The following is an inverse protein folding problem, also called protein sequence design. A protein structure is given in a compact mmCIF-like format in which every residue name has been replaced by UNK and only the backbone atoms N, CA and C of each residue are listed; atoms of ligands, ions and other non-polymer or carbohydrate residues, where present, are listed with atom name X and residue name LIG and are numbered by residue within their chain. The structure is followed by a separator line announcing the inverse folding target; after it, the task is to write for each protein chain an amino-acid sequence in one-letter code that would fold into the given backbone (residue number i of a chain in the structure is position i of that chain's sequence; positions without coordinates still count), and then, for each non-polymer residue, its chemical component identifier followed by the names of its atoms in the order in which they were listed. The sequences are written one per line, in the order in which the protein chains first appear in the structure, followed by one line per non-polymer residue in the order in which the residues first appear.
data_IF_915417515827
#
_entry.id   IF_915417515827
#
_cell.length_a   1.000
_cell.length_b   1.000
_cell.length_c   1.000
_cell.angle_alpha   90.00
_cell.angle_beta   90.00
_cell.angle_gamma   90.00
#
_symmetry.space_group_name_H-M   'P 1'
#
loop_
_entity.id
_entity.type
_entity.pdbx_description
1 polymer ?
#
# COMPACT_ATOMS: atom_id res chain seq x y z
N UNK A 1 -70.38 -4.56 5.73
CA UNK A 1 -69.29 -3.51 5.47
C UNK A 1 -68.39 -3.96 4.33
N UNK A 2 -67.72 -3.10 3.21
CA UNK A 2 -66.44 -3.07 2.51
C UNK A 2 -66.00 -4.10 2.35
N UNK A 3 -66.21 -4.85 1.09
CA UNK A 3 -65.58 -4.82 -0.04
C UNK A 3 -64.15 -4.26 -0.05
N UNK A 4 -63.23 -4.55 -0.95
CA UNK A 4 -63.51 -4.83 -2.10
C UNK A 4 -61.89 -6.01 -3.03
N UNK A 5 -62.49 -6.93 -4.07
CA UNK A 5 -61.24 -7.41 -5.27
C UNK A 5 -60.39 -7.55 -5.11
N UNK A 6 -59.41 -8.85 -5.23
CA UNK A 6 -59.17 -9.44 -5.77
C UNK A 6 -57.75 -9.42 -7.19
N UNK A 7 -57.48 -10.28 -7.33
CA UNK A 7 -56.43 -10.38 -8.62
C UNK A 7 -56.13 -11.87 -8.64
N UNK A 8 -56.03 -12.90 -10.15
CA UNK A 8 -55.33 -13.78 -9.83
C UNK A 8 -54.45 -13.97 -11.23
N UNK A 9 -53.79 -14.44 -11.57
CA UNK A 9 -52.86 -14.93 -12.39
C UNK A 9 -52.42 -16.61 -12.70
N UNK A 10 -52.53 -17.66 -13.15
CA UNK A 10 -51.99 -18.65 -13.29
C UNK A 10 -51.25 -18.62 -14.64
N UNK A 11 -50.65 -20.10 -14.67
CA UNK A 11 -49.50 -20.45 -15.63
C UNK A 11 -48.57 -20.52 -15.46
N UNK A 12 -47.39 -21.43 -15.47
CA UNK A 12 -47.56 -23.31 -15.90
C UNK A 12 -46.11 -23.74 -16.07
N UNK A 13 -45.79 -24.28 -15.87
CA UNK A 13 -45.68 -26.12 -16.00
C UNK A 13 -44.31 -26.38 -17.21
N UNK A 14 -42.89 -26.25 -16.77
CA UNK A 14 -42.54 -27.81 -16.74
C UNK A 14 -41.71 -28.31 -16.42
N UNK A 15 -41.56 -29.68 -15.54
CA UNK A 15 -40.50 -30.29 -15.00
C UNK A 15 -39.52 -30.88 -16.26
N UNK A 16 -38.13 -30.67 -16.39
CA UNK A 16 -37.39 -32.06 -16.99
C UNK A 16 -36.41 -32.39 -15.78
N UNK A 17 -36.16 -33.70 -15.38
CA UNK A 17 -34.58 -33.84 -14.81
C UNK A 17 -34.51 -35.52 -15.12
N UNK A 18 -33.09 -35.86 -15.45
CA UNK A 18 -32.84 -36.55 -15.50
C UNK A 18 -31.49 -37.35 -16.72
N UNK A 19 -30.26 -37.98 -15.97
CA UNK A 19 -29.30 -37.79 -16.96
C UNK A 19 -28.81 -39.71 -16.39
N UNK A 20 -27.87 -39.81 -16.64
CA UNK A 20 -27.13 -39.59 -18.37
C UNK A 20 -27.09 -41.30 -19.55
N UNK A 21 -26.21 -42.30 -19.45
CA UNK A 21 -24.96 -42.07 -19.40
C UNK A 21 -24.52 -42.52 -20.76
N UNK A 22 -22.86 -41.87 -20.95
CA UNK A 22 -21.99 -42.69 -21.82
C UNK A 22 -22.05 -42.83 -22.84
N UNK A 23 -21.45 -42.63 -24.00
CA UNK A 23 -20.74 -43.16 -24.62
C UNK A 23 -19.14 -42.96 -25.37
N UNK A 24 -18.19 -43.63 -25.72
CA UNK A 24 -16.78 -42.64 -25.51
C UNK A 24 -16.56 -43.32 -27.02
N UNK A 25 -15.56 -42.47 -27.92
CA UNK A 25 -14.99 -42.67 -29.20
C UNK A 25 -13.41 -41.94 -28.92
N UNK A 26 -12.62 -42.73 -29.58
CA UNK A 26 -10.91 -42.41 -29.50
C UNK A 26 -10.78 -42.50 -31.37
N UNK A 27 -10.10 -41.17 -31.66
CA UNK A 27 -9.54 -41.18 -32.96
C UNK A 27 -8.48 -40.41 -33.01
N UNK A 28 -6.98 -40.51 -33.89
CA UNK A 28 -5.96 -40.34 -33.46
C UNK A 28 -5.38 -39.42 -34.93
N UNK A 29 -4.94 -38.48 -34.78
CA UNK A 29 -3.32 -38.07 -35.56
C UNK A 29 -3.89 -37.41 -37.14
N UNK A 30 -2.75 -36.10 -37.16
CA UNK A 30 -2.00 -35.62 -37.58
C UNK A 30 -2.53 -35.71 -39.28
N UNK A 31 -2.01 -34.05 -39.64
CA UNK A 31 -1.77 -33.26 -40.82
C UNK A 31 -2.96 -33.19 -41.41
N UNK A 32 -2.80 -31.92 -41.70
CA UNK A 32 -3.19 -31.12 -42.86
C UNK A 32 -3.06 -29.49 -42.49
N UNK A 33 -2.16 -28.98 -43.39
CA UNK A 33 -1.09 -27.57 -43.04
C UNK A 33 -1.24 -26.81 -44.10
N UNK A 34 -1.84 -25.45 -43.99
CA UNK A 34 -1.84 -24.63 -45.21
C UNK A 34 -1.23 -23.32 -44.72
N UNK A 35 0.39 -22.85 -44.57
CA UNK A 35 0.96 -21.38 -44.39
C UNK A 35 -0.20 -20.33 -45.30
N UNK A 36 -0.58 -19.69 -44.47
CA UNK A 36 -1.57 -18.31 -44.80
C UNK A 36 -0.35 -17.87 -44.74
N UNK A 37 0.71 -17.33 -45.67
CA UNK A 37 1.75 -15.87 -46.16
C UNK A 37 1.28 -14.69 -46.34
N UNK A 38 0.93 -13.89 -44.81
CA UNK A 38 -0.19 -12.90 -45.65
C UNK A 38 1.05 -11.83 -46.22
N UNK A 39 1.30 -10.76 -47.22
CA UNK A 39 2.21 -10.00 -47.54
C UNK A 39 2.15 -9.02 -46.73
N UNK A 40 3.60 -8.94 -46.64
CA UNK A 40 3.98 -7.72 -45.68
C UNK A 40 3.38 -5.82 -45.58
N UNK A 41 3.07 -5.92 -46.72
CA UNK A 41 2.50 -4.82 -47.89
C UNK A 41 1.01 -3.80 -47.28
N UNK A 42 0.34 -4.31 -46.60
CA UNK A 42 -1.17 -3.81 -46.46
C UNK A 42 -1.04 -3.48 -44.78
N UNK A 43 -0.24 -3.32 -44.02
CA UNK A 43 -0.24 -3.01 -42.50
C UNK A 43 -0.11 -1.12 -42.71
N UNK A 44 -1.35 -0.60 -43.00
CA UNK A 44 -1.63 1.30 -42.43
C UNK A 44 -0.88 0.86 -41.64
N UNK A 45 -0.03 2.05 -41.02
CA UNK A 45 0.52 2.89 -39.58
C UNK A 45 -0.68 2.51 -38.51
N UNK A 46 -0.86 2.02 -37.33
CA UNK A 46 -2.11 2.28 -36.65
C UNK A 46 -1.45 3.82 -36.47
N UNK A 47 -2.66 4.41 -36.26
CA UNK A 47 -2.65 5.87 -35.80
C UNK A 47 -2.06 5.97 -34.04
N UNK A 48 -1.02 6.86 -34.43
CA UNK A 48 -0.18 7.37 -33.17
C UNK A 48 -1.31 7.66 -32.06
N UNK A 49 -1.67 6.98 -31.03
CA UNK A 49 -2.79 7.42 -29.98
C UNK A 49 -2.54 8.83 -29.55
N UNK A 50 -3.67 9.71 -29.23
CA UNK A 50 -3.54 11.00 -29.00
C UNK A 50 -2.89 11.49 -27.50
N UNK A 51 -1.47 11.76 -28.02
CA UNK A 51 -0.61 12.51 -26.61
C UNK A 51 -2.04 13.85 -26.40
N UNK A 52 -2.11 13.40 -24.87
CA UNK A 52 -3.46 14.49 -24.36
C UNK A 52 -2.36 15.78 -24.12
N UNK A 53 -1.88 16.66 -25.05
CA UNK A 53 -1.15 17.42 -24.75
C UNK A 53 -2.30 18.68 -24.92
N UNK A 54 -3.47 19.10 -23.91
CA UNK A 54 -3.96 19.78 -23.26
C UNK A 54 -2.93 20.78 -22.60
N UNK A 55 -2.41 21.68 -23.03
CA UNK A 55 -1.58 22.81 -22.26
C UNK A 55 -2.51 23.60 -21.38
N UNK A 56 -1.91 23.33 -20.09
CA UNK A 56 -2.81 23.87 -19.04
C UNK A 56 -2.74 25.24 -18.67
N UNK A 57 -3.40 26.49 -19.05
CA UNK A 57 -2.75 27.54 -19.46
C UNK A 57 -3.60 28.36 -17.97
N UNK A 58 -2.57 28.48 -17.45
CA UNK A 58 -2.84 29.19 -16.14
C UNK A 58 -3.52 30.65 -16.31
N UNK A 59 -4.21 31.62 -15.54
CA UNK A 59 -4.63 32.47 -15.46
C UNK A 59 -3.58 33.66 -15.28
N UNK A 60 -3.15 33.96 -15.98
CA UNK A 60 -1.93 35.13 -16.38
C UNK A 60 -2.21 36.32 -15.53
N UNK A 61 -2.11 36.56 -14.16
CA UNK A 61 -2.28 38.27 -13.31
C UNK A 61 -1.79 38.66 -13.97
N UNK A 62 -1.66 40.11 -14.64
CA UNK A 62 -1.31 40.92 -16.00
C UNK A 62 -0.51 41.83 -14.82
N UNK A 63 0.32 41.76 -13.80
CA UNK A 63 1.76 42.60 -13.07
C UNK A 63 2.28 42.26 -12.08
N UNK A 64 3.37 41.08 -12.59
CA UNK A 64 4.02 41.13 -11.93
C UNK A 64 5.94 40.54 -12.79
N UNK A 65 6.82 40.10 -12.80
CA UNK A 65 8.09 39.55 -13.18
C UNK A 65 8.03 38.42 -12.62
N UNK A 66 7.05 37.64 -12.14
CA UNK A 66 7.09 36.33 -11.47
C UNK A 66 7.43 35.44 -12.65
N UNK A 67 8.53 34.71 -12.13
CA UNK A 67 9.27 33.31 -13.41
C UNK A 67 7.79 32.35 -13.15
N UNK A 68 7.00 32.47 -13.98
CA UNK A 68 5.91 31.42 -14.73
C UNK A 68 6.65 29.88 -14.59
N UNK A 69 6.42 29.45 -13.90
CA UNK A 69 5.95 27.66 -14.22
C UNK A 69 5.41 27.53 -15.37
N UNK A 70 5.86 26.48 -15.87
CA UNK A 70 5.55 25.37 -17.27
C UNK A 70 5.39 24.04 -16.64
N UNK A 71 4.16 23.61 -16.68
CA UNK A 71 3.77 22.43 -16.61
C UNK A 71 3.26 21.25 -18.13
N UNK A 72 4.14 20.16 -17.88
CA UNK A 72 4.06 19.43 -18.87
C UNK A 72 3.90 18.41 -18.65
N UNK A 73 3.33 17.45 -19.61
CA UNK A 73 3.40 15.32 -19.37
C UNK A 73 2.87 15.05 -18.34
N UNK A 74 1.53 15.09 -17.83
CA UNK A 74 0.67 15.05 -16.67
C UNK A 74 0.73 13.65 -16.84
N UNK A 75 1.47 12.73 -16.01
CA UNK A 75 0.47 11.02 -16.23
C UNK A 75 0.30 10.26 -15.09
N UNK A 76 -0.53 9.44 -14.90
CA UNK A 76 -1.38 8.42 -13.99
C UNK A 76 -2.41 9.01 -13.84
N UNK A 77 -3.44 8.30 -12.91
CA UNK A 77 -4.89 8.23 -12.83
C UNK A 77 -4.50 9.36 -11.83
N UNK A 78 -5.90 10.02 -11.62
CA UNK A 78 -6.84 11.13 -10.97
C UNK A 78 -7.66 10.69 -9.72
N UNK A 79 -6.85 9.50 -9.20
CA UNK A 79 -8.10 8.72 -8.01
C UNK A 79 -7.21 8.94 -6.55
N UNK A 80 -8.10 8.94 -5.71
CA UNK A 80 -6.97 8.43 -4.43
C UNK A 80 -5.97 6.74 -4.40
N UNK A 81 -5.29 6.74 -3.93
CA UNK A 81 -4.33 5.73 -3.29
C UNK A 81 -3.41 5.82 -5.14
N UNK A 82 -3.66 6.70 -6.22
CA UNK A 82 -3.00 6.43 -7.44
C UNK A 82 -1.93 7.44 -7.41
N UNK A 83 -0.80 6.64 -8.32
CA UNK A 83 0.28 7.37 -8.55
C UNK A 83 0.31 8.38 -9.72
N UNK A 84 1.23 9.30 -10.04
CA UNK A 84 1.14 9.69 -11.29
C UNK A 84 2.71 10.49 -11.06
N UNK A 85 2.76 11.18 -12.10
CA UNK A 85 3.83 12.50 -12.08
C UNK A 85 3.27 13.58 -13.47
N UNK A 86 3.91 15.09 -13.10
CA UNK A 86 4.36 15.89 -14.10
C UNK A 86 5.65 16.86 -14.54
N UNK A 87 5.99 17.17 -15.66
CA UNK A 87 7.29 17.70 -15.65
C UNK A 87 7.19 19.10 -15.33
N UNK A 88 8.30 19.66 -14.73
CA UNK A 88 7.88 21.31 -14.31
C UNK A 88 9.19 22.03 -14.83
N UNK A 89 9.19 22.74 -15.89
CA UNK A 89 10.21 23.98 -16.13
C UNK A 89 9.79 25.66 -15.61
N UNK A 90 10.74 26.18 -15.97
CA UNK A 90 11.08 27.56 -15.62
C UNK A 90 10.42 27.97 -17.17
N UNK A 91 9.86 29.17 -17.66
CA UNK A 91 9.37 29.21 -18.98
C UNK A 91 10.47 30.31 -19.05
N UNK A 92 11.79 31.12 -18.45
CA UNK A 92 12.12 32.02 -18.91
C UNK A 92 13.51 31.53 -17.97
N UNK A 93 14.90 31.63 -18.96
CA UNK A 93 15.82 31.44 -18.04
C UNK A 93 16.38 32.15 -17.40
N UNK A 94 16.73 32.05 -16.16
CA UNK A 94 17.28 32.80 -14.75
C UNK A 94 19.08 33.31 -15.11
N UNK A 95 19.04 34.54 -13.99
CA UNK A 95 20.19 34.81 -13.86
C UNK A 95 21.28 33.87 -13.11
N UNK A 96 20.60 33.45 -11.90
CA UNK A 96 21.61 32.56 -11.38
C UNK A 96 20.35 31.24 -10.68
N UNK A 97 20.99 30.53 -10.33
CA UNK A 97 20.07 29.11 -9.62
C UNK A 97 18.94 29.51 -8.61
N UNK A 98 17.65 28.77 -9.23
CA UNK A 98 16.56 29.26 -8.75
C UNK A 98 16.20 27.50 -7.56
N UNK A 99 15.82 28.13 -6.43
CA UNK A 99 15.99 26.54 -5.75
C UNK A 99 13.91 26.64 -5.92
N UNK A 100 13.31 25.81 -6.22
CA UNK A 100 11.60 25.47 -5.65
C UNK A 100 11.78 24.37 -4.43
N UNK A 101 11.16 24.56 -3.39
CA UNK A 101 10.90 23.78 -2.37
C UNK A 101 9.23 23.56 -2.52
N UNK A 102 9.19 22.61 -2.28
CA UNK A 102 7.04 22.27 -2.32
C UNK A 102 6.75 22.46 -1.04
N UNK A 103 5.57 22.76 -1.05
CA UNK A 103 4.81 22.72 0.40
C UNK A 103 3.72 21.78 0.91
N UNK A 104 3.60 20.78 -0.62
CA UNK A 104 2.46 20.13 -0.75
C UNK A 104 1.33 20.80 -1.21
N UNK A 105 0.38 19.84 -0.78
CA UNK A 105 -1.02 20.23 -0.88
C UNK A 105 -1.38 19.56 0.04
N UNK A 106 -2.40 19.50 0.55
CA UNK A 106 -3.46 18.45 1.47
C UNK A 106 -3.91 17.22 0.57
N UNK A 107 -3.50 16.32 1.52
CA UNK A 107 -3.86 14.42 0.86
C UNK A 107 -2.65 14.80 -0.48
N UNK A 108 -1.72 14.92 -0.23
CA UNK A 108 -1.10 14.58 -1.73
C UNK A 108 0.78 14.65 -1.00
N UNK A 109 1.55 13.62 -1.48
CA UNK A 109 2.48 13.61 -0.85
C UNK A 109 3.47 13.59 -2.25
N UNK A 110 4.31 14.50 -2.59
CA UNK A 110 4.98 14.47 -3.91
C UNK A 110 6.57 14.51 -3.78
N UNK A 111 7.23 13.33 -5.01
CA UNK A 111 8.55 13.15 -4.38
C UNK A 111 9.25 13.84 -5.89
N UNK A 112 10.46 14.86 -5.82
CA UNK A 112 10.89 15.37 -6.91
C UNK A 112 11.87 14.92 -7.94
N UNK A 113 12.14 13.49 -7.00
CA UNK A 113 13.89 13.15 -7.84
C UNK A 113 12.59 11.40 -8.66
N UNK A 114 11.73 11.42 -7.98
CA UNK A 114 10.50 10.77 -8.75
C UNK A 114 10.94 9.06 -8.24
N UNK A 115 11.62 8.60 -7.53
CA UNK A 115 11.77 7.62 -6.82
C UNK A 115 11.86 7.00 -5.27
N UNK A 116 10.71 7.08 -4.79
CA UNK A 116 9.51 6.32 -3.56
C UNK A 116 10.32 5.60 -2.91
N UNK A 117 11.44 4.62 -3.26
CA UNK A 117 12.43 4.09 -2.65
C UNK A 117 13.03 4.65 -1.76
N UNK A 118 13.69 5.92 -2.41
CA UNK A 118 15.20 6.81 -1.61
C UNK A 118 13.51 7.59 -0.90
N UNK A 119 12.61 7.58 -0.29
CA UNK A 119 12.20 8.45 0.50
C UNK A 119 11.12 9.49 0.03
N UNK A 120 11.30 10.67 0.02
CA UNK A 120 10.67 11.92 -0.49
C UNK A 120 11.06 12.87 -0.41
N UNK A 121 11.84 13.42 -1.46
CA UNK A 121 12.18 14.34 -1.64
C UNK A 121 11.28 16.18 -2.23
N UNK A 122 11.33 17.40 -1.46
CA UNK A 122 10.51 18.35 -1.62
C UNK A 122 11.50 19.38 -2.09
N UNK A 123 12.59 19.00 -3.08
CA UNK A 123 12.76 20.38 -3.76
C UNK A 123 13.71 20.17 -4.98
N UNK A 124 13.87 21.11 -6.14
CA UNK A 124 14.13 21.40 -7.59
C UNK A 124 15.24 22.10 -7.17
N UNK A 125 16.03 22.18 -8.29
CA UNK A 125 17.25 22.90 -8.73
C UNK A 125 17.32 23.32 -10.00
N UNK A 126 17.13 24.34 -10.37
CA UNK A 126 16.55 24.98 -12.00
C UNK A 126 18.35 25.67 -11.89
N UNK A 127 19.07 26.33 -12.67
CA UNK A 127 20.12 26.84 -12.79
C UNK A 127 19.79 27.73 -14.53
N UNK A 128 20.93 28.47 -14.70
CA UNK A 128 20.55 29.19 -16.19
C UNK A 128 21.24 27.65 -17.41
N UNK A 129 21.34 26.09 -16.83
CA UNK A 129 22.11 25.33 -18.18
C UNK A 129 20.77 24.38 -17.98
N UNK A 130 19.70 24.27 -17.11
CA UNK A 130 18.36 23.33 -17.35
C UNK A 130 17.39 23.93 -16.97
N UNK A 131 17.07 25.41 -17.04
CA UNK A 131 15.80 25.85 -16.50
C UNK A 131 14.69 25.46 -17.68
N UNK A 132 14.89 25.16 -18.89
CA UNK A 132 14.00 24.61 -20.11
C UNK A 132 14.08 23.09 -19.75
N UNK A 133 14.44 22.49 -18.98
CA UNK A 133 14.40 20.84 -19.20
C UNK A 133 13.57 20.61 -18.20
N UNK A 134 12.38 20.17 -18.48
CA UNK A 134 11.24 19.36 -17.42
C UNK A 134 11.65 18.26 -16.66
N UNK A 135 11.77 19.10 -15.37
CA UNK A 135 12.21 17.81 -14.49
C UNK A 135 11.02 17.13 -13.84
N UNK A 136 11.25 15.97 -13.83
CA UNK A 136 9.74 15.20 -13.66
C UNK A 136 9.51 15.14 -11.91
N UNK A 137 8.41 15.65 -11.55
CA UNK A 137 8.12 15.34 -10.29
C UNK A 137 7.37 14.37 -10.30
N UNK A 138 6.96 13.30 -9.29
CA UNK A 138 6.02 12.20 -9.06
C UNK A 138 4.99 12.73 -7.87
N UNK A 139 4.22 12.13 -7.91
CA UNK A 139 3.04 12.80 -6.94
C UNK A 139 2.06 11.46 -6.73
N UNK A 140 1.41 11.19 -5.18
CA UNK A 140 1.17 10.31 -5.08
C UNK A 140 -0.37 10.94 -4.19
N UNK A 141 -1.45 10.71 -5.05
CA UNK A 141 -2.97 11.47 -4.19
C UNK A 141 -2.95 10.11 -3.20
N UNK A 142 -3.30 11.03 -1.71
CA UNK A 142 -3.23 10.03 -0.39
C UNK A 142 -4.66 10.05 -0.03
N UNK A 143 -5.27 9.08 0.42
CA UNK A 143 -6.54 8.78 0.74
C UNK A 143 -6.96 10.17 1.90
N UNK A 144 -7.67 11.02 1.67
CA UNK A 144 -8.47 12.16 2.80
C UNK A 144 -9.38 11.19 3.53
N UNK A 145 -10.12 10.02 3.35
CA UNK A 145 -11.08 9.63 4.72
C UNK A 145 -13.00 10.07 4.60
N UNK A 146 -12.47 11.19 2.64
CA UNK A 146 -14.08 11.68 2.55
C UNK A 146 -14.72 10.28 1.34
N UNK A 147 -15.94 10.74 0.87
CA UNK A 147 -16.70 10.13 -0.01
C UNK A 147 -16.89 10.82 -1.35
N UNK A 148 -16.66 11.70 -1.61
CA UNK A 148 -16.69 12.81 -2.29
C UNK A 148 -15.06 13.08 -3.27
N UNK A 149 -15.25 13.22 -4.25
CA UNK A 149 -13.99 13.83 -5.04
C UNK A 149 -13.54 15.35 -4.69
N UNK A 150 -11.99 16.05 -4.49
CA UNK A 150 -11.30 16.82 -3.46
C UNK A 150 -10.91 17.53 -5.10
N UNK A 151 -10.60 18.68 -5.50
CA UNK A 151 -10.16 19.39 -6.03
C UNK A 151 -8.89 19.83 -4.99
N UNK A 152 -7.83 19.24 -6.02
CA UNK A 152 -6.08 19.41 -5.48
C UNK A 152 -5.22 20.12 -5.86
N UNK A 153 -4.26 20.72 -5.66
CA UNK A 153 -3.75 21.81 -5.77
C UNK A 153 -2.55 21.73 -5.74
N UNK A 154 -0.86 21.64 -6.01
CA UNK A 154 0.36 21.83 -5.35
C UNK A 154 0.63 23.71 -4.93
N UNK A 155 1.46 23.69 -3.75
CA UNK A 155 2.18 24.96 -3.42
C UNK A 155 3.73 24.57 -3.52
N UNK A 156 4.05 25.68 -4.12
CA UNK A 156 5.35 25.59 -4.32
C UNK A 156 6.30 26.91 -3.30
N UNK A 157 7.21 27.07 -2.88
CA UNK A 157 8.21 28.19 -3.00
C UNK A 157 9.37 28.49 -3.42
N UNK A 158 9.42 28.91 -4.51
CA UNK A 158 10.30 29.55 -5.04
C UNK A 158 11.21 30.21 -4.52
N UNK A 159 12.85 30.46 -4.21
CA UNK A 159 13.66 31.26 -4.14
C UNK A 159 14.60 31.55 -4.85
N UNK A 160 14.48 32.80 -5.17
CA UNK A 160 15.80 33.46 -6.72
C UNK A 160 16.42 34.90 -5.73
N UNK A 161 16.45 35.01 -4.28
CA UNK A 161 16.69 36.18 -3.99
C UNK A 161 15.59 36.52 -3.83
N UNK A 162 14.56 36.51 -4.03
CA UNK A 162 12.63 36.84 -3.62
C UNK A 162 12.05 35.74 -3.46
N UNK A 163 10.68 35.66 -2.82
CA UNK A 163 10.27 34.88 -2.57
C UNK A 163 8.79 34.45 -3.32
N UNK A 164 8.86 33.95 -4.34
CA UNK A 164 7.00 33.51 -4.99
C UNK A 164 6.34 31.94 -4.85
N UNK A 165 4.90 32.42 -5.05
CA UNK A 165 4.24 30.95 -4.52
C UNK A 165 3.35 30.57 -5.60
N UNK A 166 3.73 29.92 -6.90
CA UNK A 166 3.01 29.46 -7.87
C UNK A 166 2.07 28.15 -7.18
N UNK A 167 0.83 28.22 -8.23
CA UNK A 167 -0.08 27.06 -7.39
C UNK A 167 -0.18 26.15 -9.21
N UNK A 168 -0.39 24.85 -9.05
CA UNK A 168 -0.66 23.77 -9.70
C UNK A 168 -1.59 23.61 -9.59
N UNK A 169 -3.17 23.29 -10.28
CA UNK A 169 -3.91 22.76 -10.17
C UNK A 169 -4.26 21.70 -11.11
N UNK A 170 -4.13 20.07 -10.32
CA UNK A 170 -4.54 18.77 -10.72
C UNK A 170 -6.02 18.95 -11.14
N UNK A 171 -6.87 19.73 -10.38
CA UNK A 171 -8.29 19.56 -11.04
C UNK A 171 -8.87 18.97 -9.66
N UNK A 172 -10.08 17.89 -10.09
CA UNK A 172 -10.21 16.84 -9.58
C UNK A 172 -9.65 15.53 -9.29
N UNK A 173 -9.54 15.04 -8.17
CA UNK A 173 -9.26 13.74 -7.49
C UNK A 173 -10.13 12.60 -7.36
N UNK A 174 -10.58 11.97 -8.34
CA UNK A 174 -11.97 11.15 -7.82
C UNK A 174 -11.65 10.30 -6.57
N UNK A 175 -12.62 10.18 -5.59
CA UNK A 175 -12.63 9.13 -4.38
C UNK A 175 -12.35 7.77 -5.05
N UNK A 176 -11.30 6.90 -4.07
CA UNK A 176 -11.16 5.86 -5.00
C UNK A 176 -11.87 4.78 -4.11
N UNK A 177 -12.69 4.24 -5.10
CA UNK A 177 -13.46 2.74 -4.90
C UNK A 177 -12.92 1.68 -4.23
N UNK A 178 -11.49 1.56 -4.38
CA UNK A 178 -10.64 0.19 -4.11
C UNK A 178 -10.29 0.29 -2.42
N UNK A 179 -10.31 1.42 -1.91
CA UNK A 179 -9.99 1.98 -0.54
C UNK A 179 -11.91 2.50 0.48
N UNK A 180 -12.44 1.37 0.30
CA UNK A 180 -13.72 1.58 0.81
C UNK A 180 -13.79 0.92 2.27
N UNK A 181 -12.97 1.60 3.64
CA UNK A 181 -12.52 0.93 4.11
C UNK A 181 -14.05 0.63 4.99
N UNK A 182 -14.54 -0.65 5.76
CA UNK A 182 -15.61 -0.85 6.60
C UNK A 182 -15.88 -0.34 8.11
N UNK A 183 -16.60 0.75 7.74
CA UNK A 183 -16.88 1.64 9.15
C UNK A 183 -17.41 0.79 10.79
N UNK A 184 -17.23 -0.83 10.04
CA UNK A 184 -17.82 -1.70 11.33
C UNK A 184 -16.07 -2.63 11.67
N UNK A 185 -15.46 -2.65 11.00
CA UNK A 185 -14.40 -3.51 11.36
C UNK A 185 -12.97 -2.69 11.25
N UNK A 186 -11.63 -3.43 12.19
CA UNK A 186 -10.14 -2.85 12.23
C UNK A 186 -10.34 -2.53 10.41
N UNK A 187 -9.85 -1.53 10.05
CA UNK A 187 -9.05 -1.71 8.58
C UNK A 187 -7.52 -1.65 8.70
N UNK A 188 -6.84 -2.10 7.90
CA UNK A 188 -5.46 -2.69 7.74
C UNK A 188 -5.12 -2.37 6.39
N UNK A 189 -4.67 -0.90 6.00
CA UNK A 189 -4.33 -0.62 4.75
C UNK A 189 -2.86 -0.29 3.95
N UNK A 190 -2.38 -1.57 3.10
CA UNK A 190 -0.99 -1.71 2.99
C UNK A 190 -0.84 -0.18 1.90
N UNK A 191 0.02 0.39 1.77
CA UNK A 191 0.82 1.08 1.28
C UNK A 191 1.89 0.84 0.54
N UNK A 192 1.72 0.88 -0.83
CA UNK A 192 3.15 0.60 -1.82
C UNK A 192 4.12 1.34 -2.54
N UNK A 193 3.71 2.88 -1.94
CA UNK A 193 5.11 3.43 -2.36
C UNK A 193 6.22 3.06 -2.21
N UNK A 194 6.75 2.15 -1.53
CA UNK A 194 7.93 1.75 -1.28
C UNK A 194 8.75 0.71 -2.20
N UNK A 195 7.20 0.19 -3.31
CA UNK A 195 8.00 -0.52 -4.37
C UNK A 195 7.39 -0.17 -5.83
N UNK A 196 6.95 1.29 -5.53
CA UNK A 196 6.27 1.97 -6.78
C UNK A 196 7.32 1.77 -8.24
N UNK A 197 6.61 2.05 -9.61
CA UNK A 197 7.21 1.37 -10.61
C UNK A 197 8.15 -0.80 -10.76
N UNK A 198 8.15 -0.61 -9.59
CA UNK A 198 8.67 -2.13 -9.35
C UNK A 198 8.28 -2.99 -10.20
N UNK A 199 8.26 -3.42 -11.46
CA UNK A 199 7.50 -3.77 -12.43
C UNK A 199 7.48 -5.59 -11.66
N UNK A 200 8.19 -5.92 -10.49
CA UNK A 200 8.43 -7.59 -10.27
C UNK A 200 7.03 -7.72 -8.95
N UNK A 201 6.50 -6.11 -8.70
CA UNK A 201 5.39 -6.21 -7.66
C UNK A 201 4.39 -6.47 -8.48
N UNK A 202 3.45 -7.55 -8.90
CA UNK A 202 2.30 -7.47 -10.06
C UNK A 202 1.44 -7.23 -9.03
N UNK A 203 0.13 -6.59 -9.53
CA UNK A 203 -1.24 -6.44 -9.31
C UNK A 203 -1.71 -7.93 -8.11
N UNK A 204 -1.15 -8.96 -8.81
CA UNK A 204 -1.82 -10.44 -7.52
C UNK A 204 -0.49 -10.38 -6.24
N UNK A 205 0.71 -9.83 -6.83
CA UNK A 205 1.67 -9.53 -5.36
C UNK A 205 0.75 -8.58 -4.54
N UNK A 206 0.94 -7.31 -4.60
CA UNK A 206 0.29 -6.35 -3.98
C UNK A 206 -1.24 -6.89 -3.72
N UNK A 207 -2.32 -7.81 -4.39
CA UNK A 207 -3.17 -8.37 -3.80
C UNK A 207 -3.28 -9.24 -2.73
N UNK A 208 -2.02 -10.13 -2.68
CA UNK A 208 -1.62 -11.16 -2.11
C UNK A 208 -1.54 -10.23 -0.61
N UNK A 209 -0.74 -9.52 -0.83
CA UNK A 209 -0.27 -8.56 0.65
C UNK A 209 -1.24 -7.93 1.00
N UNK A 210 -2.18 -7.65 0.79
CA UNK A 210 -3.45 -7.07 1.22
C UNK A 210 -4.24 -7.82 1.72
N UNK A 211 -4.38 -8.62 1.19
CA UNK A 211 -5.35 -10.12 1.24
C UNK A 211 -4.70 -10.54 2.90
N UNK A 212 -3.60 -11.10 3.04
CA UNK A 212 -2.80 -10.97 4.37
C UNK A 212 -2.85 -9.86 5.77
N UNK A 213 -3.46 -8.97 5.02
CA UNK A 213 -3.49 -7.70 5.97
C UNK A 213 -4.88 -7.64 6.34
N UNK A 214 -5.88 -8.30 5.47
CA UNK A 214 -7.16 -8.68 5.98
C UNK A 214 -7.56 -9.88 6.85
N UNK A 215 -6.67 -10.64 6.42
CA UNK A 215 -6.58 -11.98 7.52
C UNK A 215 -6.65 -11.70 8.93
N UNK A 216 -5.56 -10.74 9.50
CA UNK A 216 -5.32 -10.09 10.61
C UNK A 216 -6.69 -8.80 11.17
N UNK A 217 -6.93 -8.06 10.26
CA UNK A 217 -7.99 -6.92 10.69
C UNK A 217 -9.27 -8.28 10.91
N UNK A 218 -9.56 -9.34 9.95
CA UNK A 218 -10.76 -10.10 10.43
C UNK A 218 -11.24 -10.22 11.95
N UNK A 219 -10.70 -10.47 12.79
CA UNK A 219 -10.81 -10.87 14.25
C UNK A 219 -10.60 -9.37 15.11
N UNK A 220 -9.87 -8.29 14.56
CA UNK A 220 -9.52 -7.02 15.64
C UNK A 220 -10.73 -6.44 16.01
N UNK A 221 -11.45 -5.87 17.12
CA UNK A 221 -12.37 -5.38 17.50
C UNK A 221 -11.90 -3.86 18.10
N UNK A 222 -11.05 -3.54 18.29
CA UNK A 222 -10.53 -2.59 17.85
C UNK A 222 -11.03 -0.95 17.11
N UNK A 223 -11.42 -0.25 17.25
CA UNK A 223 -11.71 1.04 16.67
C UNK A 223 -10.79 2.31 16.14
N UNK A 224 -10.36 3.10 15.91
CA UNK A 224 -9.61 4.06 15.89
C UNK A 224 -9.70 5.46 14.86
N UNK A 225 -11.49 5.28 14.17
CA UNK A 225 -11.31 5.96 12.95
C UNK A 225 -11.12 7.40 13.06
N UNK A 226 -11.04 7.96 11.71
CA UNK A 226 -10.43 9.51 11.78
C UNK A 226 -9.09 9.99 11.88
N UNK A 227 -8.06 9.22 11.84
CA UNK A 227 -6.99 9.86 11.84
C UNK A 227 -6.42 9.84 10.23
N UNK A 228 -6.21 11.29 10.78
CA UNK A 228 -4.91 11.99 9.77
C UNK A 228 -3.91 12.22 9.44
N UNK A 229 -3.01 10.69 9.17
CA UNK A 229 -1.58 10.64 9.45
C UNK A 229 -1.31 11.79 8.52
N UNK A 230 0.12 12.87 9.05
CA UNK A 230 0.68 13.71 8.34
C UNK A 230 1.99 13.94 8.83
N UNK A 231 3.10 13.25 8.74
CA UNK A 231 3.94 13.35 9.37
C UNK A 231 4.93 12.38 8.66
N UNK A 232 6.60 12.71 8.47
CA UNK A 232 7.31 12.09 8.09
C UNK A 232 8.07 10.96 8.51
N UNK A 233 8.34 9.20 7.77
CA UNK A 233 8.48 8.23 8.36
C UNK A 233 9.99 7.79 7.94
N UNK A 234 11.05 7.82 8.73
CA UNK A 234 12.20 6.53 7.64
C UNK A 234 11.94 5.54 7.38
N UNK A 235 12.71 5.42 6.12
CA UNK A 235 12.93 3.67 5.81
C UNK A 235 13.39 3.16 6.50
N UNK A 236 12.90 1.76 7.37
CA UNK A 236 13.86 0.90 7.65
C UNK A 236 15.06 1.67 8.63
N UNK A 237 16.00 1.02 8.42
CA UNK A 237 16.90 1.31 7.15
C UNK A 237 17.62 1.41 6.34
N UNK A 238 17.79 2.61 5.54
CA UNK A 238 19.02 2.91 5.11
C UNK A 238 20.28 4.03 6.06
N UNK A 239 20.49 3.41 7.32
CA UNK A 239 20.86 3.73 8.66
C UNK A 239 22.13 4.63 8.62
N UNK A 240 22.85 3.80 7.32
CA UNK A 240 24.23 4.09 6.89
C UNK A 240 24.43 5.78 5.97
N UNK A 241 23.31 6.54 5.82
CA UNK A 241 23.08 7.43 4.77
C UNK A 241 22.16 8.58 5.34
N UNK A 242 22.72 9.58 6.28
CA UNK A 242 22.04 10.46 6.30
C UNK A 242 21.86 11.84 5.46
N UNK A 243 21.19 12.35 5.17
CA UNK A 243 19.95 12.99 5.57
C UNK A 243 19.15 11.32 5.32
N UNK A 244 18.26 11.19 6.39
CA UNK A 244 17.61 9.59 5.84
C UNK A 244 16.43 9.82 5.03
N UNK A 245 16.63 9.12 4.42
CA UNK A 245 15.35 8.85 2.98
C UNK A 245 14.05 8.75 4.07
N UNK A 246 13.46 9.80 4.22
CA UNK A 246 11.98 9.80 5.14
C UNK A 246 10.96 9.91 3.46
N UNK A 247 10.16 8.89 4.63
CA UNK A 247 8.60 9.09 3.85
C UNK A 247 7.84 9.90 4.24
N UNK A 248 7.28 10.70 3.26
CA UNK A 248 6.19 11.83 3.85
C UNK A 248 5.19 11.09 3.86
N UNK A 249 4.07 10.81 4.42
CA UNK A 249 2.69 10.45 4.49
C UNK A 249 1.60 11.58 5.34
N UNK A 250 0.73 12.25 4.16
CA UNK A 250 -0.52 12.80 4.27
C UNK A 250 -1.90 12.18 3.92
N UNK A 251 -2.25 10.97 4.84
CA UNK A 251 -2.94 10.34 4.58
C UNK A 251 -4.18 10.00 6.04
N UNK A 252 -5.20 9.72 4.86
CA UNK A 252 -6.20 9.00 6.07
C UNK A 252 -6.31 7.70 6.99
N UNK A 253 -6.10 7.32 8.02
CA UNK A 253 -6.61 5.80 8.15
C UNK A 253 -7.41 5.84 9.01
N UNK A 254 -8.12 4.88 9.02
CA UNK A 254 -9.44 4.32 9.27
C UNK A 254 -8.91 3.40 11.02
N UNK A 255 -7.95 2.74 10.82
CA UNK A 255 -6.85 2.00 11.65
C UNK A 255 -5.78 2.11 12.02
N UNK A 256 -4.93 1.41 10.75
CA UNK A 256 -3.92 0.89 10.20
C UNK A 256 -3.40 1.16 9.17
N UNK A 257 -2.58 1.95 8.86
CA UNK A 257 -1.74 1.82 7.25
C UNK A 257 -0.11 1.10 7.46
N UNK A 258 -0.05 0.79 6.54
CA UNK A 258 1.25 -0.24 6.74
C UNK A 258 2.25 0.03 5.48
N UNK A 259 3.58 0.59 5.75
CA UNK A 259 3.99 0.93 4.68
C UNK A 259 4.98 -0.30 4.12
N UNK A 260 4.65 -0.78 2.82
CA UNK A 260 5.54 -1.41 2.81
C UNK A 260 6.90 -1.00 1.43
N UNK A 261 8.00 -1.55 1.47
CA UNK A 261 9.28 -2.10 0.56
C UNK A 261 9.83 -2.58 0.62
N UNK A 262 11.09 -2.49 -0.45
CA UNK A 262 12.25 -3.59 -0.92
C UNK A 262 13.31 -3.50 0.43
N UNK A 263 13.57 -4.62 0.96
CA UNK A 263 14.61 -4.69 1.95
C UNK A 263 16.23 -4.58 0.94
N UNK A 264 16.90 -3.91 1.29
CA UNK A 264 18.45 -3.66 1.02
C UNK A 264 19.23 -4.21 1.33
N UNK A 265 19.32 -4.73 2.61
CA UNK A 265 20.22 -5.35 3.63
C UNK A 265 21.08 -6.33 3.32
N UNK A 266 22.36 -6.75 3.81
CA UNK A 266 22.88 -7.24 4.12
C UNK A 266 23.85 -7.98 4.76
N UNK A 267 24.12 -9.06 5.28
CA UNK A 267 22.96 -10.14 4.85
C UNK A 267 21.33 -9.66 5.19
N UNK A 268 20.41 -10.02 3.99
CA UNK A 268 18.93 -9.76 4.16
C UNK A 268 18.56 -10.70 5.35
N UNK A 269 17.42 -10.20 6.30
CA UNK A 269 16.68 -11.27 6.60
C UNK A 269 15.61 -11.46 5.68
N UNK A 270 14.85 -11.94 5.91
CA UNK A 270 13.57 -12.22 4.26
C UNK A 270 12.51 -11.11 4.68
N UNK A 271 12.21 -11.24 5.92
CA UNK A 271 11.15 -9.84 6.31
C UNK A 271 11.83 -9.16 7.57
N UNK A 272 11.17 -7.74 7.36
CA UNK A 272 11.06 -7.07 8.89
C UNK A 272 9.68 -6.54 8.40
N UNK A 273 8.52 -6.36 9.53
CA UNK A 273 7.75 -6.11 10.44
C UNK A 273 8.23 -5.24 11.65
N UNK A 274 7.31 -4.17 11.65
CA UNK A 274 8.24 -3.24 12.81
C UNK A 274 6.34 -2.14 13.18
N UNK A 275 5.94 -1.76 14.09
CA UNK A 275 5.28 -0.44 14.36
C UNK A 275 6.41 0.85 14.21
N UNK A 276 5.64 1.99 13.26
CA UNK A 276 6.51 3.19 13.15
C UNK A 276 5.69 4.46 14.01
N UNK A 277 4.51 4.23 14.80
CA UNK A 277 3.50 5.31 15.35
C UNK A 277 2.56 4.43 15.82
N UNK A 278 2.57 5.32 16.93
CA UNK A 278 1.57 5.03 17.96
C UNK A 278 0.28 6.19 18.16
N UNK A 279 -0.77 5.87 18.15
CA UNK A 279 -1.97 6.37 18.37
C UNK A 279 -2.95 5.80 19.22
N UNK A 280 -3.08 5.63 20.65
CA UNK A 280 -3.75 4.45 21.31
C UNK A 280 -3.22 3.37 21.27
N UNK A 281 -3.03 2.91 19.60
CA UNK A 281 -2.38 1.29 19.26
C UNK A 281 -1.62 2.10 17.90
N UNK A 282 -0.27 1.03 17.09
CA UNK A 282 -0.19 1.14 16.04
C UNK A 282 -1.23 1.88 15.10
N UNK A 283 -0.69 3.14 14.83
CA UNK A 283 -1.40 3.67 13.65
C UNK A 283 -0.71 3.43 12.48
N UNK A 284 0.63 3.05 12.70
CA UNK A 284 1.82 2.81 11.17
C UNK A 284 2.43 2.13 11.74
N UNK A 285 2.48 0.84 10.67
CA UNK A 285 3.70 -0.07 10.63
C UNK A 285 4.41 0.11 9.09
N UNK A 286 5.25 -0.87 9.19
CA UNK A 286 6.51 -0.65 7.79
C UNK A 286 6.99 -2.53 8.26
N UNK A 287 6.77 -2.54 7.04
CA UNK A 287 6.99 -3.75 6.19
C UNK A 287 8.41 -3.94 5.60
N UNK A 288 9.64 -4.39 5.29
CA UNK A 288 10.19 -4.65 4.71
C UNK A 288 10.47 -6.11 3.94
N UNK A 289 10.21 -6.93 2.97
CA UNK A 289 10.76 -7.98 2.22
C UNK A 289 11.93 -7.90 1.19
N UNK A 290 12.76 -9.07 1.36
CA UNK A 290 13.70 -9.19 1.14
C UNK A 290 13.28 -9.64 -0.98
N UNK A 291 13.96 -8.75 -1.46
CA UNK A 291 13.35 -8.65 -3.22
C UNK A 291 13.70 -9.91 -3.86
N UNK A 292 14.85 -9.92 -4.19
CA UNK A 292 15.47 -11.42 -4.36
C UNK A 292 14.92 -12.83 -4.20
N UNK A 293 14.65 -12.73 -2.90
CA UNK A 293 13.56 -13.79 -2.00
C UNK A 293 12.28 -14.43 -2.52
N UNK A 294 11.41 -13.03 -2.95
CA UNK A 294 10.31 -13.66 -3.10
C UNK A 294 9.75 -13.01 -4.22
N UNK A 295 10.73 -12.18 -5.33
CA UNK A 295 10.50 -11.95 -6.55
C UNK A 295 9.50 -12.71 -7.73
N UNK A 296 10.04 -13.93 -7.56
CA UNK A 296 9.47 -14.93 -8.52
C UNK A 296 9.16 -16.45 -7.49
N UNK A 297 8.49 -15.90 -6.52
CA UNK A 297 7.73 -17.11 -5.91
C UNK A 297 6.06 -17.20 -6.16
N UNK A 298 5.65 -18.21 -6.06
CA UNK A 298 4.14 -18.36 -6.24
C UNK A 298 3.41 -17.63 -4.91
N UNK A 299 1.99 -17.11 -4.91
CA UNK A 299 1.39 -15.92 -4.13
C UNK A 299 1.51 -17.02 -2.59
N UNK A 300 1.20 -18.23 -2.56
CA UNK A 300 0.92 -19.39 -1.31
C UNK A 300 2.43 -19.16 -0.48
N UNK A 301 3.39 -18.38 -1.34
CA UNK A 301 4.87 -18.61 -0.49
C UNK A 301 4.75 -17.00 -0.31
N UNK A 302 4.42 -16.28 -1.05
CA UNK A 302 5.01 -15.13 -0.23
C UNK A 302 3.40 -14.56 1.25
N UNK A 303 2.51 -14.74 0.57
CA UNK A 303 1.66 -14.67 1.77
C UNK A 303 1.42 -15.10 3.25
N UNK A 304 2.84 -15.87 3.63
CA UNK A 304 2.56 -16.39 4.85
C UNK A 304 3.82 -15.51 5.66
N UNK A 305 5.10 -15.15 4.72
CA UNK A 305 5.97 -13.64 5.29
C UNK A 305 5.19 -12.66 5.42
N UNK A 306 4.37 -12.41 4.50
CA UNK A 306 3.90 -10.85 4.82
C UNK A 306 2.76 -11.59 5.92
N UNK A 307 2.00 -12.24 6.65
CA UNK A 307 1.34 -12.60 7.16
C UNK A 307 1.83 -11.98 8.92
N UNK A 308 3.69 -12.72 8.46
CA UNK A 308 4.54 -12.63 9.90
C UNK A 308 4.61 -11.38 10.09
N UNK A 309 5.11 -10.93 8.82
CA UNK A 309 5.71 -9.27 8.82
C UNK A 309 4.68 -7.86 9.61
N UNK A 310 3.11 -8.41 9.29
CA UNK A 310 2.16 -7.83 9.61
C UNK A 310 1.89 -7.79 11.38
N UNK A 311 1.76 -9.43 11.46
CA UNK A 311 1.97 -9.39 12.80
C UNK A 311 3.10 -8.58 13.64
N UNK A 312 4.46 -8.81 13.28
CA UNK A 312 5.76 -7.82 13.65
C UNK A 312 4.57 -6.09 13.79
N UNK A 313 4.22 -5.60 12.89
CA UNK A 313 3.41 -4.60 12.60
C UNK A 313 2.55 -4.28 13.06
N UNK A 314 1.72 -5.10 13.37
CA UNK A 314 0.81 -5.03 14.87
C UNK A 314 1.10 -4.61 16.11
N UNK A 315 3.06 -5.20 16.40
CA UNK A 315 3.25 -4.93 17.70
C UNK A 315 4.08 -6.67 18.41
N UNK A 316 3.30 -7.52 17.66
CA UNK A 316 3.39 -8.64 18.40
C UNK A 316 4.76 -8.89 18.94
N UNK A 317 4.62 -10.44 19.80
CA UNK A 317 5.78 -10.86 20.62
C UNK A 317 6.34 -9.79 21.36
N UNK A 318 6.29 -8.83 21.88
CA UNK A 318 7.10 -7.73 22.45
C UNK A 318 7.74 -6.69 21.76
N UNK A 319 7.18 -6.41 20.56
CA UNK A 319 7.69 -5.41 19.79
C UNK A 319 7.00 -3.97 20.21
N UNK A 320 5.85 -4.07 21.24
CA UNK A 320 5.16 -2.73 21.97
C UNK A 320 5.63 -3.11 23.41
N UNK A 321 5.43 -2.33 24.12
CA UNK A 321 5.50 -2.09 25.75
C UNK A 321 4.60 -2.78 26.59
N UNK A 322 2.99 -3.22 26.04
CA UNK A 322 2.31 -3.96 27.20
C UNK A 322 2.93 -5.33 27.07
N UNK A 323 2.95 -6.12 25.67
CA UNK A 323 3.53 -7.37 25.68
C UNK A 323 4.98 -7.72 25.75
N UNK A 324 5.79 -6.01 25.96
CA UNK A 324 7.35 -6.27 26.49
C UNK A 324 7.61 -6.88 27.78
N UNK A 325 6.25 -6.33 28.87
CA UNK A 325 6.04 -6.58 30.35
C UNK A 325 5.50 -8.09 30.37
N UNK A 326 5.32 -8.91 29.45
CA UNK A 326 4.51 -10.23 29.68
C UNK A 326 5.66 -11.08 29.20
N UNK A 327 7.16 -10.60 28.62
CA UNK A 327 8.22 -11.48 28.50
C UNK A 327 9.06 -12.17 29.75
N UNK A 328 8.73 -13.11 30.62
CA UNK A 328 9.51 -13.79 31.43
C UNK A 328 10.79 -14.03 31.04
N UNK A 329 12.00 -13.04 31.12
CA UNK A 329 13.15 -13.75 31.01
C UNK A 329 14.09 -14.13 32.06
N UNK A 330 13.34 -14.89 32.93
CA UNK A 330 14.25 -15.81 33.84
C UNK A 330 14.08 -17.15 33.94
N UNK A 331 13.71 -17.76 33.08
CA UNK A 331 13.95 -19.18 32.18
C UNK A 331 14.35 -18.91 30.90
N UNK A 332 14.81 -20.62 30.59
CA UNK A 332 15.47 -20.82 29.73
C UNK A 332 14.82 -21.73 28.95
N UNK A 333 14.37 -21.90 27.82
CA UNK A 333 14.23 -19.98 27.27
C UNK A 333 13.46 -19.79 27.80
N UNK A 334 13.29 -18.21 27.29
CA UNK A 334 12.91 -17.12 28.09
C UNK A 334 10.83 -17.85 27.55
N UNK A 335 10.01 -17.16 28.03
CA UNK A 335 8.73 -17.77 27.91
C UNK A 335 7.55 -15.67 27.44
N UNK A 336 7.12 -16.11 27.12
CA UNK A 336 6.16 -14.85 27.17
C UNK A 336 4.74 -15.45 28.31
N UNK A 337 4.02 -14.89 29.20
CA UNK A 337 2.98 -15.47 30.09
C UNK A 337 1.73 -14.57 30.33
N UNK A 338 1.34 -13.98 28.78
CA UNK A 338 0.37 -13.16 28.75
C UNK A 338 -1.04 -14.44 28.70
N UNK A 339 -2.20 -13.82 29.55
CA UNK A 339 -3.15 -15.33 30.00
C UNK A 339 -4.06 -15.62 28.53
N UNK A 340 -3.71 -14.72 27.65
CA UNK A 340 -4.92 -15.47 26.67
C UNK A 340 -3.72 -16.54 26.35
N UNK A 341 -2.99 -16.00 25.79
CA UNK A 341 -1.69 -17.46 24.59
C UNK A 341 -1.61 -18.59 25.53
N UNK A 342 -1.73 -18.31 26.94
CA UNK A 342 -1.36 -19.51 28.00
C UNK A 342 -3.03 -19.77 28.04
N UNK A 343 -4.01 -19.56 28.25
CA UNK A 343 -5.70 -20.12 27.60
C UNK A 343 -5.23 -21.19 26.50
N UNK A 344 -4.56 -20.56 24.74
CA UNK A 344 -4.79 -21.10 23.88
C UNK A 344 -3.64 -21.94 23.57
N UNK A 345 -2.98 -22.26 24.75
CA UNK A 345 -1.65 -23.04 25.15
C UNK A 345 -1.60 -24.15 26.36
N UNK A 346 -3.00 -24.40 26.29
CA UNK A 346 -3.35 -25.77 27.37
C UNK A 346 -2.91 -24.78 28.89
N UNK A 347 -3.11 -23.72 28.82
CA UNK A 347 -2.42 -23.18 30.61
C UNK A 347 -0.96 -22.76 30.42
N UNK A 348 0.26 -23.23 29.50
CA UNK A 348 1.39 -22.99 29.51
C UNK A 348 2.00 -21.88 29.39
N UNK A 349 3.10 -21.13 29.73
CA UNK A 349 3.66 -20.46 28.99
C UNK A 349 3.93 -20.18 27.62
N UNK A 350 4.07 -19.51 26.36
CA UNK A 350 4.32 -19.53 25.31
C UNK A 350 6.12 -19.24 25.75
N UNK A 351 6.93 -21.09 25.37
CA UNK A 351 8.21 -20.71 24.31
C UNK A 351 8.66 -19.63 23.83
N UNK A 352 9.92 -18.96 23.83
CA UNK A 352 10.35 -18.10 22.79
C UNK A 352 11.56 -18.37 22.20
N UNK A 353 12.00 -17.60 21.19
CA UNK A 353 13.27 -17.84 20.79
C UNK A 353 14.36 -17.27 21.50
N UNK A 354 15.46 -16.96 21.37
CA UNK A 354 16.67 -16.44 21.76
C UNK A 354 16.30 -14.98 21.04
N UNK A 355 15.87 -14.58 20.02
CA UNK A 355 15.70 -13.09 20.07
C UNK A 355 14.43 -12.50 21.10
N UNK A 356 13.97 -12.91 21.39
CA UNK A 356 12.00 -13.26 22.42
C UNK A 356 11.29 -12.00 21.53
N UNK A 357 11.10 -12.48 19.96
CA UNK A 357 10.40 -11.63 19.45
C UNK A 357 9.64 -13.02 18.64
N UNK A 358 9.75 -13.86 18.80
CA UNK A 358 9.22 -15.03 18.16
C UNK A 358 8.84 -16.16 19.19
N UNK A 359 7.89 -16.83 19.06
CA UNK A 359 7.60 -18.27 19.46
C UNK A 359 8.43 -18.95 19.03
N UNK A 360 8.55 -20.41 20.44
CA UNK A 360 9.26 -21.26 19.84
C UNK A 360 9.01 -22.46 18.87
N UNK A 361 9.90 -23.13 18.19
CA UNK A 361 10.08 -23.72 17.00
C UNK A 361 8.91 -24.57 16.69
N UNK A 362 7.92 -25.50 18.35
CA UNK A 362 7.17 -26.49 17.97
C UNK A 362 5.58 -25.38 17.90
N UNK A 363 5.39 -24.04 18.49
CA UNK A 363 3.98 -23.49 18.50
C UNK A 363 3.10 -23.19 17.18
N UNK A 364 2.14 -23.56 17.53
CA UNK A 364 1.76 -23.66 16.10
C UNK A 364 1.12 -22.01 15.54
N UNK A 365 1.87 -21.28 15.50
CA UNK A 365 1.54 -19.39 15.29
C UNK A 365 2.40 -19.47 14.21
N UNK A 366 1.44 -18.45 13.08
CA UNK A 366 3.09 -18.18 11.61
C UNK A 366 4.05 -16.78 12.17
N UNK A 367 3.78 -16.61 13.90
CA UNK A 367 5.29 -15.69 14.21
C UNK A 367 6.42 -16.59 14.70
N UNK A 368 5.74 -17.95 14.61
CA UNK A 368 6.92 -18.63 14.94
C UNK A 368 8.08 -19.21 13.23
N UNK A 369 9.20 -18.36 13.40
CA UNK A 369 10.10 -18.59 12.44
C UNK A 369 10.55 -19.71 11.40
N UNK A 370 10.27 -20.84 11.78
CA UNK A 370 10.55 -21.62 11.18
C UNK A 370 8.86 -22.66 10.81
N UNK A 371 8.01 -22.19 11.48
CA UNK A 371 6.63 -23.00 10.72
C UNK A 371 6.47 -21.83 9.76
N UNK A 372 6.21 -20.85 10.10
CA UNK A 372 5.44 -19.65 8.95
C UNK A 372 5.08 -20.00 8.14
N UNK A 373 5.76 -20.71 7.10
CA UNK A 373 5.04 -21.21 5.37
C UNK A 373 4.45 -22.37 5.53
N UNK A 374 4.24 -22.64 6.76
CA UNK A 374 2.53 -23.59 6.68
C UNK A 374 1.27 -22.29 6.95
N UNK A 375 1.70 -21.57 7.32
CA UNK A 375 -0.01 -20.35 7.69
C UNK A 375 -0.09 -20.13 6.44
N UNK A 376 -1.34 -20.02 5.77
CA UNK A 376 -1.94 -19.38 5.36
C UNK A 376 -3.02 -18.36 5.59
N UNK A 377 -3.32 -18.57 6.97
CA UNK A 377 -4.17 -17.62 8.20
C UNK A 377 -3.31 -17.24 9.40
N UNK A 378 -3.55 -15.95 10.40
CA UNK A 378 -2.98 -16.14 11.43
C UNK A 378 -3.84 -17.19 12.72
N UNK A 379 -2.84 -18.09 13.48
CA UNK A 379 -4.07 -19.26 14.19
C UNK A 379 -4.84 -18.55 15.27
N UNK A 380 -4.87 -19.33 16.39
CA UNK A 380 -5.61 -19.01 16.91
C UNK A 380 -4.76 -18.51 18.28
N UNK A 381 -3.51 -19.31 18.40
CA UNK A 381 -2.72 -18.56 19.26
C UNK A 381 -2.04 -17.05 18.71
N UNK A 382 -2.04 -17.24 17.49
CA UNK A 382 -1.35 -15.45 17.02
C UNK A 382 -2.42 -14.52 17.47
N UNK A 383 -3.80 -14.91 16.87
CA UNK A 383 -4.98 -13.77 17.80
C UNK A 383 -4.95 -13.73 19.78
N UNK A 384 -5.16 -14.91 20.09
CA UNK A 384 -4.30 -15.08 21.45
C UNK A 384 -3.15 -14.40 21.84
N UNK A 385 -1.78 -14.38 21.56
CA UNK A 385 -1.01 -13.66 21.30
C UNK A 385 -1.20 -11.62 21.02
N UNK A 386 -2.39 -11.95 20.61
CA UNK A 386 -2.85 -10.15 20.05
C UNK A 386 -3.53 -9.67 20.85
N UNK A 387 -4.36 -10.46 21.47
CA UNK A 387 -5.44 -10.02 22.66
C UNK A 387 -4.00 -9.43 24.19
N UNK A 388 -3.06 -10.45 24.57
CA UNK A 388 -2.33 -10.24 25.28
C UNK A 388 -1.55 -8.82 24.88
N UNK A 389 -1.27 -8.69 23.81
CA UNK A 389 -1.04 -6.51 23.52
C UNK A 389 -2.03 -6.04 23.69
N UNK A 390 -3.24 -6.02 24.08
CA UNK A 390 -3.73 -4.79 24.17
C UNK A 390 -5.29 -4.45 23.33
N UNK A 391 -4.88 -5.29 22.25
CA UNK A 391 -6.13 -5.37 21.29
C UNK A 391 -7.63 -6.22 21.92
N UNK A 392 -9.18 -5.77 21.45
CA UNK A 392 -9.81 -6.64 21.42
C UNK A 392 -10.06 -7.26 20.43
N UNK A 393 -10.31 -8.68 20.61
CA UNK A 393 -9.58 -9.90 19.93
C UNK A 393 -11.15 -10.85 19.76
N UNK A 394 -12.34 -10.99 18.59
CA UNK A 394 -13.23 -11.77 18.77
C UNK A 394 -12.80 -13.01 18.61
N UNK A 395 -13.66 -13.54 19.86
CA UNK A 395 -13.61 -15.08 20.15
C UNK A 395 -12.18 -15.32 21.33
N UNK A 396 -11.64 -13.80 21.75
CA UNK A 396 -10.68 -14.19 22.96
C UNK A 396 -11.00 -13.43 23.90
N UNK A 397 -10.84 -11.92 23.49
CA UNK A 397 -11.43 -10.90 24.88
C UNK A 397 -12.41 -10.00 24.07
N UNK A 398 -13.83 -10.14 24.33
CA UNK A 398 -14.73 -8.90 23.47
C UNK A 398 -14.63 -7.61 23.96
#
# INVERSE_FOLDING_TARGET
MVRVVLLLVQFAIAWCLIQPPSYAAICPGRFCGVDAIVPPSLLKPQPKPPSVNNPLFFSRDAGFDRQPLDFYDRTGDLGENTFGAVGVALSRKPSAPIKLTMLGGDFVTIDTDGKWTNGTQTELLFTPQNWDKPQKIAFLNEVDGSTSDRNVSLVFAATDNKTFTPVFDFGPVANDSQYNPDPTKFNIRVDFRGIEGDAQWTAAAKATIQQAANEWASRINNRYPGQRIRTPYPLAGNIAKPPFDQVLVDTYSDDLVVLFSNSELNPPPYGIGRPLAYINSPAIGQIKLHKPSYVNLPATSLKPTVLHEIGHALGLVGKIPVGASLINKSTSPAVFTGPYAKSANSNQNIPLTVDLTHPGPTMPSVMNDKLRDNYQVPSALDFALLADHGYRVSGINP
#
